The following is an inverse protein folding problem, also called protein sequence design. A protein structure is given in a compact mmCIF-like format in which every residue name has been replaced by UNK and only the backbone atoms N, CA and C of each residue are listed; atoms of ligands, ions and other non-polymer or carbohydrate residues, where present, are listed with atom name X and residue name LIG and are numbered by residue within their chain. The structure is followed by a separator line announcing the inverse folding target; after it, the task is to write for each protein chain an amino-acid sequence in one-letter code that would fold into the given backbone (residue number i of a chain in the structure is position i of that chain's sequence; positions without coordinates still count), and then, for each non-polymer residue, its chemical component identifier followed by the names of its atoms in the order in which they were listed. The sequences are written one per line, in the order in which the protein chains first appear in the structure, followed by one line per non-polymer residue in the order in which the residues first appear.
data_IF_466638150189
#
_entry.id   IF_466638150189
#
_cell.length_a   1.000
_cell.length_b   1.000
_cell.length_c   1.000
_cell.angle_alpha   90.00
_cell.angle_beta   90.00
_cell.angle_gamma   90.00
#
_symmetry.space_group_name_H-M   'P 1'
#
loop_
_entity.id
_entity.type
_entity.pdbx_description
1 polymer ?
#
# COMPACT_ATOMS: atom_id res chain seq x y z
N UNK A 1 2.56 -6.58 -20.55
CA UNK A 1 2.63 -6.84 -19.11
C UNK A 1 1.55 -5.19 -18.63
N UNK A 2 0.80 -5.68 -17.72
CA UNK A 2 0.12 -4.44 -17.22
C UNK A 2 0.73 -4.55 -15.70
N UNK A 3 0.92 -3.01 -15.22
CA UNK A 3 0.98 -2.84 -13.96
C UNK A 3 -0.28 -2.42 -12.53
N UNK A 4 -0.32 -2.70 -11.63
CA UNK A 4 -1.70 -2.09 -10.85
C UNK A 4 -0.66 -1.75 -9.77
N UNK A 5 -1.01 -0.88 -9.28
CA UNK A 5 -1.08 -0.08 -8.01
C UNK A 5 -1.64 -0.69 -6.77
N UNK A 6 -0.62 -0.87 -6.11
CA UNK A 6 -1.22 -0.87 -4.40
C UNK A 6 -0.95 0.42 -3.98
N UNK A 7 -1.96 0.57 -2.79
CA UNK A 7 -1.77 1.98 -1.68
C UNK A 7 -1.97 1.43 -0.41
N UNK A 8 -0.67 2.08 0.32
CA UNK A 8 -0.71 1.50 1.87
C UNK A 8 -0.64 3.20 2.41
N UNK A 9 -2.16 3.14 2.97
CA UNK A 9 -2.29 4.65 3.63
C UNK A 9 -1.63 4.33 5.61
N UNK A 10 -0.95 4.63 6.20
CA UNK A 10 -0.15 4.90 7.04
C UNK A 10 -0.68 6.50 7.99
N UNK A 11 -0.84 6.20 8.96
CA UNK A 11 -1.09 7.00 10.31
C UNK A 11 -0.14 6.90 11.72
N UNK A 12 0.84 7.93 11.09
CA UNK A 12 1.70 7.74 12.72
C UNK A 12 1.32 8.56 13.77
N UNK A 13 1.80 8.13 15.14
CA UNK A 13 2.02 8.79 15.78
C UNK A 13 2.76 10.29 15.88
N UNK A 14 3.37 10.69 15.31
CA UNK A 14 4.00 12.03 14.87
C UNK A 14 4.27 12.23 13.29
N UNK A 15 4.52 13.54 12.85
CA UNK A 15 5.17 13.41 11.72
C UNK A 15 6.53 12.73 11.10
N UNK A 16 6.92 12.22 12.39
CA UNK A 16 8.72 11.35 11.60
C UNK A 16 8.00 10.10 11.11
N UNK A 17 9.35 9.66 10.16
CA UNK A 17 8.36 8.19 9.17
C UNK A 17 8.90 6.97 9.96
N UNK A 18 9.75 7.08 10.99
CA UNK A 18 9.99 6.43 11.91
C UNK A 18 8.61 6.27 12.89
N UNK A 19 8.02 6.96 13.22
CA UNK A 19 7.10 7.02 14.30
C UNK A 19 6.43 5.72 14.57
N UNK A 20 5.19 5.19 15.33
CA UNK A 20 4.47 4.30 15.45
C UNK A 20 3.25 4.26 14.58
N UNK A 21 3.30 3.38 14.04
CA UNK A 21 1.56 2.77 13.13
C UNK A 21 0.59 3.30 14.18
N UNK A 22 -0.58 4.19 14.15
CA UNK A 22 -1.52 4.38 15.04
C UNK A 22 -2.94 4.31 14.46
N UNK A 23 -2.59 3.74 12.42
CA UNK A 23 -3.91 3.92 11.96
C UNK A 23 -3.22 3.23 10.58
N UNK A 24 -3.87 2.49 9.80
CA UNK A 24 -3.75 2.08 8.13
C UNK A 24 -4.79 1.88 7.84
N UNK A 25 -4.46 1.62 6.49
CA UNK A 25 -5.55 1.39 4.87
C UNK A 25 -4.63 0.67 4.11
N UNK A 26 -5.14 -0.42 3.76
CA UNK A 26 -4.25 -1.36 2.77
C UNK A 26 -5.35 -1.92 1.26
N UNK A 27 -4.93 -1.01 0.05
CA UNK A 27 -5.92 -0.99 -1.13
C UNK A 27 -5.01 -1.63 -1.73
N UNK A 28 -5.22 -3.76 -2.14
CA UNK A 28 -4.23 -4.21 -3.29
C UNK A 28 -4.64 -3.86 -4.85
N UNK A 29 -5.38 -3.09 -5.03
CA UNK A 29 -6.17 -2.56 -6.28
C UNK A 29 -6.67 -3.79 -7.08
N UNK A 30 -7.03 -4.53 -6.50
CA UNK A 30 -8.04 -5.80 -7.31
C UNK A 30 -9.26 -5.20 -7.26
N UNK A 31 -9.78 -4.60 -6.36
CA UNK A 31 -11.45 -4.45 -6.26
C UNK A 31 -12.33 -5.75 -5.20
N UNK A 32 -11.54 -6.37 -4.79
CA UNK A 32 -12.32 -7.89 -3.79
C UNK A 32 -11.92 -7.33 -2.68
N UNK A 33 -11.26 -6.23 -2.13
CA UNK A 33 -11.30 -6.00 -0.88
C UNK A 33 -11.91 -4.51 -0.30
N UNK A 34 -12.59 -4.12 0.12
CA UNK A 34 -13.25 -2.79 0.77
C UNK A 34 -12.35 -2.84 2.25
N UNK A 35 -11.27 -1.83 2.41
CA UNK A 35 -10.58 -1.82 3.66
C UNK A 35 -11.62 -0.47 4.52
N UNK A 36 -11.48 -0.51 5.38
CA UNK A 36 -11.13 0.51 6.77
C UNK A 36 -10.22 0.58 7.32
N UNK A 37 -9.92 1.62 8.05
CA UNK A 37 -8.72 2.34 8.54
C UNK A 37 -9.09 0.88 10.35
N UNK A 38 -7.44 0.09 10.17
CA UNK A 38 -8.26 -0.56 11.54
C UNK A 38 -9.03 -2.20 11.33
N UNK A 39 -9.08 -2.60 10.18
CA UNK A 39 -9.20 -3.83 9.68
C UNK A 39 -8.68 -5.16 10.83
N UNK A 40 -7.71 -4.45 11.57
CA UNK A 40 -6.82 -5.92 11.96
C UNK A 40 -6.86 -4.85 13.35
N UNK A 41 -5.78 -5.87 14.26
CA UNK A 41 -6.16 -5.35 15.39
C UNK A 41 -3.83 -5.29 15.54
N UNK A 42 -3.39 -5.27 14.14
CA UNK A 42 -2.11 -5.62 14.50
C UNK A 42 -1.55 -4.86 12.74
N UNK A 43 -0.91 -3.32 12.98
CA UNK A 43 -0.78 -3.16 11.74
C UNK A 43 0.58 -4.07 10.58
N UNK A 44 0.54 -3.33 9.66
CA UNK A 44 1.18 -4.52 9.01
C UNK A 44 2.53 -4.64 8.43
N UNK A 45 3.23 -2.57 9.39
CA UNK A 45 4.16 -2.40 9.60
C UNK A 45 4.48 -1.85 11.10
N UNK A 46 5.56 -1.60 11.54
CA UNK A 46 5.58 -0.81 12.89
C UNK A 46 5.97 0.31 12.53
N UNK A 47 6.45 1.04 11.33
CA UNK A 47 6.80 2.10 11.37
C UNK A 47 6.69 2.36 9.28
N UNK A 48 6.59 3.87 8.97
CA UNK A 48 6.67 3.83 7.56
C UNK A 48 8.39 3.72 7.43
N UNK A 49 9.44 3.33 7.94
CA UNK A 49 10.79 3.03 7.67
C UNK A 49 10.73 1.32 7.13
N UNK A 50 10.04 0.45 7.91
CA UNK A 50 9.78 -0.66 7.58
C UNK A 50 9.10 -0.83 6.62
N UNK A 51 7.89 -0.20 6.30
CA UNK A 51 7.04 -0.11 4.53
C UNK A 51 8.27 0.23 3.44
N UNK A 52 9.08 1.09 3.80
CA UNK A 52 10.15 1.48 2.72
C UNK A 52 11.52 0.35 2.50
N UNK A 53 11.97 -0.52 3.59
CA UNK A 53 12.77 -1.62 3.55
C UNK A 53 11.55 -3.12 2.64
N UNK A 54 10.30 -3.22 3.48
CA UNK A 54 9.41 -3.67 2.25
C UNK A 54 9.43 -3.47 0.25
N UNK A 55 9.98 -2.38 0.01
CA UNK A 55 9.41 -1.54 -1.23
C UNK A 55 8.67 -0.66 -1.09
N UNK A 56 7.69 -0.56 -0.91
CA UNK A 56 7.25 0.68 -0.65
C UNK A 56 7.54 1.97 -1.06
N UNK A 57 7.18 2.56 -1.95
CA UNK A 57 7.61 3.85 -2.11
C UNK A 57 6.42 4.94 -1.89
N UNK A 58 7.67 5.96 -0.99
CA UNK A 58 6.44 6.86 -0.33
C UNK A 58 6.21 7.92 -1.55
N UNK A 59 5.07 8.56 -1.29
CA UNK A 59 4.78 9.90 -2.35
C UNK A 59 3.97 10.79 -2.02
N UNK A 60 3.63 10.67 -0.52
CA UNK A 60 3.14 11.76 0.83
C UNK A 60 3.55 11.87 1.71
N UNK A 61 4.42 12.62 1.97
CA UNK A 61 4.34 12.40 3.50
C UNK A 61 3.45 13.82 4.40
N UNK A 62 3.13 13.47 5.97
CA UNK A 62 2.65 14.25 6.86
C UNK A 62 3.68 16.22 6.40
N UNK A 63 3.01 16.97 6.71
CA UNK A 63 3.11 18.36 5.89
C UNK A 63 3.48 18.86 8.05
N UNK A 64 4.37 19.19 8.15
CA UNK A 64 4.60 20.38 9.28
C UNK A 64 3.99 21.60 9.27
N UNK A 65 2.65 21.58 9.51
CA UNK A 65 2.01 22.31 9.33
C UNK A 65 1.08 23.45 10.81
N UNK A 66 1.80 24.15 11.17
CA UNK A 66 1.65 24.67 12.31
C UNK A 66 0.13 24.94 12.89
N UNK A 67 -0.15 24.47 13.90
CA UNK A 67 -1.33 24.72 14.33
C UNK A 67 -1.89 25.99 14.52
N UNK A 68 -2.87 26.20 14.24
CA UNK A 68 -3.38 27.91 14.22
C UNK A 68 -3.42 28.19 15.83
N UNK A 69 -3.40 29.54 16.42
CA UNK A 69 -3.16 29.92 17.74
C UNK A 69 -4.85 29.86 18.11
N UNK A 70 -4.20 29.29 19.24
CA UNK A 70 -4.94 28.69 20.47
C UNK A 70 -5.92 27.20 20.36
N UNK A 71 -4.86 26.70 19.11
CA UNK A 71 -5.85 25.31 19.05
C UNK A 71 -4.31 23.95 18.92
N UNK A 72 -3.60 24.74 19.70
CA UNK A 72 -2.32 24.05 19.79
C UNK A 72 -2.47 22.10 20.63
N UNK A 73 -3.48 22.20 21.16
CA UNK A 73 -3.56 20.57 21.67
C UNK A 73 -4.92 20.68 21.54
N UNK A 74 -5.16 20.74 19.90
CA UNK A 74 -6.74 20.16 20.02
C UNK A 74 -6.08 18.62 19.15
N UNK A 75 -6.85 17.73 19.55
CA UNK A 75 -6.80 16.60 18.98
C UNK A 75 -7.50 15.98 17.75
N UNK A 76 -7.18 16.61 16.36
CA UNK A 76 -7.44 15.55 15.24
C UNK A 76 -7.38 14.36 14.99
N UNK A 77 -8.22 13.73 15.13
CA UNK A 77 -8.51 11.80 14.58
C UNK A 77 -6.96 11.64 13.44
N UNK A 78 -6.02 10.89 13.76
CA UNK A 78 -5.19 10.90 12.84
C UNK A 78 -4.47 11.38 11.89
N UNK A 79 -3.64 12.74 12.25
CA UNK A 79 -3.06 13.29 11.69
C UNK A 79 -1.84 13.54 10.73
N UNK A 80 -1.50 12.48 11.33
CA UNK A 80 0.08 12.44 10.46
C UNK A 80 -0.37 11.27 9.27
N UNK A 81 -0.26 11.78 7.67
CA UNK A 81 -0.35 10.76 7.19
C UNK A 81 0.39 10.51 5.94
N UNK A 82 1.08 9.29 5.80
CA UNK A 82 2.01 9.25 4.70
C UNK A 82 1.24 8.11 4.12
N UNK A 83 1.93 8.37 2.79
CA UNK A 83 1.28 7.13 1.55
C UNK A 83 1.91 6.68 1.05
N UNK A 84 1.83 5.58 0.70
CA UNK A 84 3.17 4.76 0.04
C UNK A 84 2.27 3.44 -1.52
N UNK A 85 3.04 3.76 -2.50
CA UNK A 85 2.67 2.56 -3.49
C UNK A 85 3.51 1.49 -3.28
N UNK A 86 3.03 0.57 -4.23
CA UNK A 86 3.94 -0.05 -4.61
C UNK A 86 3.58 -1.23 -6.16
N UNK A 87 4.21 -1.15 -7.22
CA UNK A 87 3.69 -1.39 -8.26
C UNK A 87 4.02 -2.82 -8.55
N UNK A 88 2.75 -3.23 -8.60
CA UNK A 88 2.90 -4.83 -9.31
C UNK A 88 2.58 -5.51 -10.27
N UNK A 89 3.74 -6.05 -11.17
CA UNK A 89 2.99 -7.13 -12.72
C UNK A 89 1.79 -7.85 -12.48
N UNK A 90 0.75 -7.18 -13.43
CA UNK A 90 -0.22 -8.22 -13.73
C UNK A 90 -0.23 -9.24 -14.88
N UNK A 91 0.34 -10.45 -14.53
CA UNK A 91 0.17 -11.30 -15.86
C UNK A 91 -0.81 -10.99 -17.17
N UNK A 92 -0.38 -10.77 -18.15
CA UNK A 92 -1.39 -10.86 -19.25
C UNK A 92 -1.53 -12.34 -19.66
N UNK A 93 -2.70 -12.97 -19.10
CA UNK A 93 -2.92 -14.05 -19.96
C UNK A 93 -2.21 -15.83 -19.71
N UNK A 94 -2.32 -16.39 -18.77
CA UNK A 94 -2.13 -17.73 -18.81
C UNK A 94 -2.55 -18.29 -19.81
N UNK A 95 -1.40 -18.69 -20.88
CA UNK A 95 -1.66 -19.07 -22.15
C UNK A 95 -3.01 -19.88 -23.13
N UNK A 96 -3.14 -19.17 -24.22
CA UNK A 96 -3.81 -19.71 -25.16
C UNK A 96 -2.89 -20.09 -26.02
N UNK A 97 -3.29 -21.41 -26.58
CA UNK A 97 -2.58 -21.75 -27.89
C UNK A 97 -0.99 -21.74 -28.08
N UNK A 98 -0.56 -23.00 -28.37
CA UNK A 98 0.07 -23.57 -29.08
C UNK A 98 -0.36 -25.25 -29.37
N UNK A 99 -1.16 -24.94 -30.45
CA UNK A 99 -1.80 -26.26 -31.01
C UNK A 99 -0.20 -26.70 -31.94
N UNK A 100 -0.50 -28.31 -31.70
CA UNK A 100 -0.75 -29.20 -33.07
C UNK A 100 0.34 -28.45 -34.18
N UNK A 101 1.14 -29.69 -34.33
CA UNK A 101 1.99 -29.98 -35.87
C UNK A 101 3.24 -30.85 -34.89
N UNK A 102 3.76 -32.03 -35.31
CA UNK A 102 3.35 -32.94 -36.49
C UNK A 102 4.00 -34.32 -35.72
N UNK A 103 3.79 -35.79 -35.84
CA UNK A 103 2.86 -36.34 -36.58
C UNK A 103 3.77 -37.80 -36.96
N UNK A 104 2.79 -39.03 -37.47
CA UNK A 104 3.43 -39.92 -37.67
C UNK A 104 4.48 -41.07 -37.01
N UNK A 105 3.84 -42.00 -37.09
CA UNK A 105 4.43 -43.85 -36.76
C UNK A 105 2.72 -44.54 -36.26
N UNK A 106 2.07 -45.27 -37.43
CA UNK A 106 2.70 -45.93 -38.10
C UNK A 106 3.50 -47.28 -38.04
N UNK A 107 3.19 -48.19 -37.06
CA UNK A 107 3.35 -50.16 -37.61
C UNK A 107 2.06 -50.70 -36.34
#
# INVERSE_FOLDING_TARGET
MSIRQQVLVLYLATSALDSDVVGWSVYDGTGRTSPTTGDSDEPPYTSGVHALEDGWRLFQAAQLIPPYPGHEYDVSFLKHEFFFEKLVETGAGAGTGAEARAGAGAA
#
